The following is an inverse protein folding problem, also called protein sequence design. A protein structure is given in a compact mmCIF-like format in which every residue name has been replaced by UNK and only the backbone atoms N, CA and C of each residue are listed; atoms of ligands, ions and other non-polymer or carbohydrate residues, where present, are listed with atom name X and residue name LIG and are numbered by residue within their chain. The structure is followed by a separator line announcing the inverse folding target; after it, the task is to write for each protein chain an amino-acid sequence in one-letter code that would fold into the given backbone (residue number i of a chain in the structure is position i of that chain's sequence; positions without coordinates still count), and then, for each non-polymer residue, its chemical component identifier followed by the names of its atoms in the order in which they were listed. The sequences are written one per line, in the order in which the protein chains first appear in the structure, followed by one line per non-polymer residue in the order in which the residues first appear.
data_IF_199370327754
#
_entry.id   IF_199370327754
#
_cell.length_a   1.000
_cell.length_b   1.000
_cell.length_c   1.000
_cell.angle_alpha   90.00
_cell.angle_beta   90.00
_cell.angle_gamma   90.00
#
_symmetry.space_group_name_H-M   'P 1'
#
loop_
_entity.id
_entity.type
_entity.pdbx_description
1 polymer ?
#
# COMPACT_ATOMS: atom_id res chain seq x y z
N UNK A 1 1.54 -15.72 -3.29
CA UNK A 1 1.71 -14.89 -3.11
C UNK A 1 3.57 -13.98 -4.06
N UNK A 2 2.91 -12.88 -4.56
CA UNK A 2 3.79 -11.83 -4.56
C UNK A 2 5.16 -11.75 -3.87
N UNK A 3 5.58 -12.53 -2.81
CA UNK A 3 6.26 -12.14 -1.56
C UNK A 3 7.58 -12.39 -1.55
N UNK A 4 8.47 -11.26 -1.38
CA UNK A 4 9.91 -11.93 -1.27
C UNK A 4 10.40 -13.09 -1.68
N UNK A 5 12.00 -12.61 -2.39
CA UNK A 5 12.79 -13.80 -3.05
C UNK A 5 13.09 -15.10 -2.63
N UNK A 6 12.61 -16.03 -2.41
CA UNK A 6 13.29 -17.20 -1.77
C UNK A 6 14.56 -16.93 -1.31
N UNK A 7 15.29 -17.16 -0.42
CA UNK A 7 16.52 -16.51 0.52
C UNK A 7 16.96 -15.18 0.36
N UNK A 8 15.68 -14.16 0.43
CA UNK A 8 15.70 -12.94 0.91
C UNK A 8 16.04 -13.03 2.44
N UNK A 9 17.08 -12.05 3.09
CA UNK A 9 16.61 -12.25 4.43
C UNK A 9 15.82 -10.94 4.75
N UNK A 10 15.36 -11.11 4.35
CA UNK A 10 14.11 -10.02 4.56
C UNK A 10 12.95 -10.16 5.24
N UNK A 11 12.56 -9.57 6.00
CA UNK A 11 11.08 -10.02 6.81
C UNK A 11 9.93 -8.91 6.48
N UNK A 12 9.14 -9.68 6.20
CA UNK A 12 7.63 -9.16 5.88
C UNK A 12 7.32 -8.02 6.21
N UNK A 13 7.49 -7.51 7.48
CA UNK A 13 7.08 -6.48 8.70
C UNK A 13 7.92 -5.33 7.97
N UNK A 14 9.72 -5.79 7.88
CA UNK A 14 10.52 -4.91 7.32
C UNK A 14 10.16 -4.24 6.03
N UNK A 15 9.58 -4.80 5.39
CA UNK A 15 9.28 -4.26 3.82
C UNK A 15 8.11 -3.61 3.83
N UNK A 16 6.83 -3.95 4.74
CA UNK A 16 5.73 -3.14 4.49
C UNK A 16 6.19 -1.50 5.40
N UNK A 17 6.88 -1.90 6.74
CA UNK A 17 7.65 -0.19 7.07
C UNK A 17 8.27 0.26 5.59
N UNK A 18 9.06 -0.40 4.82
CA UNK A 18 9.67 0.57 4.04
C UNK A 18 8.78 1.00 2.90
N UNK A 19 7.94 0.14 2.64
CA UNK A 19 6.54 0.36 1.41
C UNK A 19 6.46 2.02 2.06
N UNK A 20 5.61 1.96 3.49
CA UNK A 20 5.09 3.14 4.08
C UNK A 20 6.02 4.40 4.39
N UNK A 21 7.35 4.17 4.10
CA UNK A 21 8.18 5.47 3.78
C UNK A 21 8.17 5.95 2.58
N UNK A 22 8.02 4.93 1.76
CA UNK A 22 8.25 5.11 0.40
C UNK A 22 7.45 6.32 -0.14
N UNK A 23 6.22 5.90 0.04
CA UNK A 23 4.58 6.31 -0.42
C UNK A 23 3.88 7.03 0.79
N UNK A 24 3.39 8.35 -0.10
CA UNK A 24 2.54 9.37 1.11
C UNK A 24 1.16 9.05 0.50
N UNK A 25 0.79 8.84 -0.24
CA UNK A 25 -0.24 8.52 -0.79
C UNK A 25 -0.34 7.42 -2.28
N UNK A 26 -1.58 6.60 -2.19
CA UNK A 26 -2.29 5.68 -3.12
C UNK A 26 -3.04 5.93 -3.52
N UNK A 27 -3.51 5.87 -5.36
CA UNK A 27 -4.62 6.13 -5.55
C UNK A 27 -5.35 5.29 -6.43
N UNK A 28 -6.30 4.47 -5.73
CA UNK A 28 -7.11 3.08 -6.71
C UNK A 28 -8.03 3.32 -7.65
N UNK A 29 -7.83 3.14 -8.88
CA UNK A 29 -8.34 3.31 -9.70
C UNK A 29 -9.25 1.99 -10.42
N UNK A 30 -10.45 1.76 -10.61
CA UNK A 30 -11.59 1.21 -10.84
C UNK A 30 -11.80 0.79 -12.14
N UNK A 31 -12.42 0.18 -12.89
CA UNK A 31 -13.18 -0.09 -14.04
C UNK A 31 -14.59 -0.48 -13.90
N UNK A 32 -15.52 0.49 -14.30
CA UNK A 32 -16.82 0.06 -14.57
C UNK A 32 -17.30 0.28 -15.77
N UNK A 33 -17.54 -1.03 -16.30
CA UNK A 33 -18.26 -0.83 -17.69
C UNK A 33 -16.98 -0.38 -18.30
N UNK A 34 -16.79 0.43 -18.98
CA UNK A 34 -16.14 0.78 -20.33
C UNK A 34 -14.96 1.97 -19.61
N UNK A 35 -15.64 2.57 -18.28
CA UNK A 35 -14.47 3.71 -17.82
C UNK A 35 -13.87 3.37 -16.76
N UNK A 36 -12.79 3.89 -16.55
CA UNK A 36 -11.98 4.01 -15.31
C UNK A 36 -11.99 5.12 -14.65
N UNK A 37 -12.02 5.19 -13.26
CA UNK A 37 -12.33 5.88 -12.54
C UNK A 37 -11.58 6.09 -11.20
N UNK A 38 -11.23 7.21 -10.50
CA UNK A 38 -10.78 6.93 -9.01
C UNK A 38 -11.75 6.35 -7.88
N UNK A 39 -11.68 4.97 -7.43
CA UNK A 39 -12.76 4.52 -6.47
C UNK A 39 -12.21 4.60 -5.07
N UNK A 40 -10.57 5.47 -4.70
CA UNK A 40 -10.40 5.19 -3.40
C UNK A 40 -8.91 6.32 -3.64
N UNK A 41 -8.99 7.26 -2.73
CA UNK A 41 -7.85 7.69 -2.02
C UNK A 41 -7.21 7.86 -0.71
N UNK A 42 -6.11 7.11 -0.61
CA UNK A 42 -5.41 6.75 0.58
C UNK A 42 -3.98 7.64 0.87
N UNK A 43 -4.22 7.82 1.88
CA UNK A 43 -3.19 8.50 2.83
C UNK A 43 -2.33 7.87 3.61
N UNK A 44 -0.98 7.41 3.31
CA UNK A 44 -0.21 6.25 4.37
C UNK A 44 0.62 7.21 5.29
N UNK A 45 0.22 7.19 6.33
CA UNK A 45 0.48 8.18 7.37
C UNK A 45 1.88 7.38 8.32
N UNK A 46 2.13 5.76 7.93
CA UNK A 46 3.66 5.54 8.16
C UNK A 46 2.53 3.74 8.47
N UNK A 47 3.49 3.24 9.15
CA UNK A 47 3.35 1.95 9.56
C UNK A 47 3.37 1.48 11.34
N UNK A 48 2.27 1.17 12.14
CA UNK A 48 2.69 1.19 13.44
C UNK A 48 1.72 -0.14 13.75
N UNK A 49 1.81 -1.27 14.79
CA UNK A 49 1.15 -1.97 15.22
C UNK A 49 1.38 -2.82 14.17
N UNK A 50 1.83 -3.09 13.47
CA UNK A 50 2.01 -4.37 12.38
C UNK A 50 1.34 -4.46 11.06
N UNK A 51 0.90 -2.98 11.18
CA UNK A 51 -0.19 -2.38 9.71
C UNK A 51 -0.19 -0.82 9.54
N UNK A 52 0.26 -1.06 8.37
CA UNK A 52 -0.35 0.77 7.42
C UNK A 52 -1.44 1.36 8.54
N UNK A 53 -0.43 2.76 8.86
CA UNK A 53 -1.57 3.65 9.48
C UNK A 53 -1.94 4.33 8.54
N UNK A 54 -3.42 4.02 7.95
CA UNK A 54 -3.83 5.08 6.17
C UNK A 54 -4.90 5.72 6.71
N UNK A 55 -5.69 6.86 5.98
CA UNK A 55 -6.40 7.61 5.93
C UNK A 55 -7.40 7.61 4.59
N UNK A 56 -8.39 7.39 4.48
CA UNK A 56 -9.12 7.58 3.57
C UNK A 56 -9.41 8.85 3.24
N UNK A 57 -8.89 9.51 2.01
CA UNK A 57 -9.29 10.98 1.61
C UNK A 57 -9.99 11.18 0.64
N UNK A 58 -10.69 10.21 -0.39
CA UNK A 58 -11.62 10.24 -1.38
C UNK A 58 -12.31 8.49 -1.57
#
# INVERSE_FOLDING_TARGET
MLGIPQGSRWELDDMRKLIAECFNYVVHMRRTGEMRHISEIIEIKGFRNNDYDIERVF
#
